data_IF_270294029437
#
_entry.id   IF_270294029437
#
_cell.length_a   1.000
_cell.length_b   1.000
_cell.length_c   1.000
_cell.angle_alpha   90.00
_cell.angle_beta   90.00
_cell.angle_gamma   90.00
#
_symmetry.space_group_name_H-M   'P 1'
#
loop_
_entity.id
_entity.type
_entity.pdbx_description
1 polymer ?
#
# COMPACT_ATOMS: atom_id res chain seq x y z
N UNK A 1 6.84 10.25 -32.80
CA UNK A 1 8.51 11.06 -32.71
C UNK A 1 9.73 10.64 -32.82
N UNK A 2 9.94 10.71 -34.37
CA UNK A 2 11.27 10.21 -34.52
C UNK A 2 12.27 10.78 -34.11
N UNK A 3 12.82 10.76 -32.54
CA UNK A 3 13.57 11.35 -31.68
C UNK A 3 14.11 10.61 -30.42
N UNK A 4 15.38 10.55 -29.98
CA UNK A 4 15.96 9.69 -29.07
C UNK A 4 15.29 9.91 -27.68
N UNK A 5 15.68 9.41 -27.02
CA UNK A 5 15.25 9.48 -26.00
C UNK A 5 15.85 10.70 -24.91
N UNK A 6 17.06 10.30 -25.03
CA UNK A 6 18.04 11.91 -24.33
C UNK A 6 17.28 13.15 -25.07
N UNK A 7 16.70 13.64 -26.27
CA UNK A 7 16.44 14.48 -26.52
C UNK A 7 15.04 15.26 -26.23
N UNK A 8 14.16 14.02 -25.51
CA UNK A 8 12.83 14.72 -25.20
C UNK A 8 13.00 14.87 -24.28
N UNK A 9 11.93 16.51 -23.79
CA UNK A 9 11.70 16.62 -22.91
C UNK A 9 10.12 16.34 -22.51
N UNK A 10 10.30 15.72 -21.50
CA UNK A 10 9.31 14.77 -20.58
C UNK A 10 8.75 15.75 -19.34
N UNK A 11 7.76 16.17 -19.44
CA UNK A 11 6.30 16.82 -18.52
C UNK A 11 6.16 15.42 -17.44
N UNK A 12 5.55 15.72 -16.17
CA UNK A 12 5.16 14.99 -15.47
C UNK A 12 3.93 16.10 -14.18
N UNK A 13 2.62 15.46 -15.05
CA UNK A 13 1.16 15.95 -13.84
C UNK A 13 1.31 15.35 -12.34
N UNK A 14 1.39 15.84 -11.26
CA UNK A 14 1.54 14.52 -10.10
C UNK A 14 3.00 14.81 -9.69
N UNK A 15 2.90 14.06 -8.47
CA UNK A 15 4.24 13.74 -7.76
C UNK A 15 4.07 12.76 -6.92
N UNK A 16 3.20 11.66 -7.42
CA UNK A 16 2.27 10.59 -6.76
C UNK A 16 3.20 9.42 -6.58
N UNK A 17 3.15 8.36 -5.99
CA UNK A 17 3.58 6.92 -6.50
C UNK A 17 3.55 6.36 -7.91
N UNK A 18 2.87 7.13 -8.70
CA UNK A 18 3.18 7.03 -10.07
C UNK A 18 3.66 7.36 -10.53
N UNK A 19 3.70 9.13 -10.25
CA UNK A 19 5.09 9.97 -10.65
C UNK A 19 6.00 9.19 -10.69
N UNK A 20 6.88 8.69 -9.34
CA UNK A 20 7.74 7.93 -8.97
C UNK A 20 8.12 6.97 -9.74
N UNK A 21 7.14 5.93 -9.94
CA UNK A 21 7.59 4.61 -10.64
C UNK A 21 8.07 5.13 -12.32
N UNK A 22 7.00 6.17 -12.94
CA UNK A 22 7.61 7.05 -13.88
C UNK A 22 9.01 7.30 -14.34
N UNK A 23 9.22 8.00 -13.34
CA UNK A 23 10.55 8.54 -13.05
C UNK A 23 12.03 7.44 -12.78
N UNK A 24 11.44 6.25 -12.44
CA UNK A 24 12.30 5.21 -12.09
C UNK A 24 12.05 4.19 -13.55
N UNK A 25 11.24 4.50 -14.35
CA UNK A 25 11.79 3.76 -15.70
C UNK A 25 12.20 4.54 -16.92
N UNK A 26 12.16 6.06 -16.78
CA UNK A 26 12.25 7.07 -17.49
C UNK A 26 13.95 6.79 -17.58
N UNK A 27 14.82 6.91 -16.35
CA UNK A 27 15.79 7.31 -15.97
C UNK A 27 16.89 6.16 -17.13
N UNK A 28 16.43 5.03 -16.66
CA UNK A 28 17.35 3.65 -17.31
C UNK A 28 17.42 3.78 -19.16
N UNK A 29 16.66 4.63 -19.66
CA UNK A 29 16.15 4.89 -20.98
C UNK A 29 16.73 6.05 -21.37
N UNK A 30 17.55 6.97 -20.91
CA UNK A 30 18.62 8.08 -20.88
C UNK A 30 17.92 9.10 -21.48
N UNK A 31 16.79 9.43 -20.33
CA UNK A 31 16.20 10.81 -20.33
C UNK A 31 16.77 11.67 -19.95
N UNK A 32 16.91 12.99 -20.17
CA UNK A 32 17.55 14.10 -19.84
C UNK A 32 16.97 15.08 -19.36
N UNK A 33 15.61 15.09 -19.61
CA UNK A 33 14.94 16.38 -19.04
C UNK A 33 13.33 16.27 -18.75
N UNK A 34 13.63 16.11 -17.40
CA UNK A 34 11.68 15.92 -16.72
C UNK A 34 11.63 16.90 -15.95
N UNK A 35 10.63 17.12 -16.32
CA UNK A 35 9.71 18.26 -15.44
C UNK A 35 8.57 17.90 -14.81
N UNK A 36 8.49 17.63 -13.28
CA UNK A 36 7.49 17.46 -12.60
C UNK A 36 6.67 18.81 -12.20
N UNK A 37 5.17 18.64 -12.06
CA UNK A 37 4.49 20.02 -11.95
C UNK A 37 3.52 18.87 -11.11
N UNK A 38 3.53 19.55 -10.15
CA UNK A 38 2.33 19.38 -8.96
C UNK A 38 1.41 20.68 -8.15
N UNK A 39 0.61 20.40 -7.48
CA UNK A 39 -0.24 21.20 -6.90
C UNK A 39 0.91 21.89 -5.72
N UNK A 40 1.40 21.20 -5.12
CA UNK A 40 2.14 21.65 -3.89
C UNK A 40 3.86 21.69 -4.43
N UNK A 41 4.44 22.37 -4.50
CA UNK A 41 6.31 23.29 -5.04
C UNK A 41 7.00 21.61 -3.78
N UNK A 42 6.50 21.85 -2.07
CA UNK A 42 6.88 20.88 -1.82
C UNK A 42 6.70 18.81 -1.92
N UNK A 43 5.45 18.66 -2.99
CA UNK A 43 5.04 17.70 -3.14
C UNK A 43 5.85 17.35 -4.52
N UNK A 44 6.23 18.18 -5.34
CA UNK A 44 7.20 18.40 -6.25
C UNK A 44 8.98 17.75 -5.84
N UNK A 45 9.36 18.66 -4.78
CA UNK A 45 10.89 18.43 -4.90
C UNK A 45 11.28 17.33 -3.78
N UNK A 46 10.11 17.03 -2.82
CA UNK A 46 10.32 15.22 -2.44
C UNK A 46 10.37 14.48 -3.35
N UNK A 47 9.48 14.37 -4.41
CA UNK A 47 9.78 13.26 -5.34
C UNK A 47 11.11 13.76 -6.35
N UNK A 48 11.21 15.19 -6.71
CA UNK A 48 12.67 15.09 -7.35
C UNK A 48 14.47 14.63 -6.39
N UNK A 49 14.44 14.96 -5.33
CA UNK A 49 14.96 14.96 -4.28
C UNK A 49 15.24 12.95 -4.28
N UNK A 50 14.31 12.27 -4.70
CA UNK A 50 14.73 11.00 -4.50
C UNK A 50 15.30 10.73 -5.66
N UNK A 51 15.99 10.95 -6.57
CA UNK A 51 16.88 11.17 -8.25
C UNK A 51 17.63 12.08 -7.61
N UNK A 52 19.01 12.39 -6.92
CA UNK A 52 19.52 13.19 -6.94
C UNK A 52 20.56 13.47 -8.44
N UNK A 53 20.75 12.20 -9.08
CA UNK A 53 21.81 12.41 -9.95
C UNK A 53 20.95 12.61 -11.18
N UNK A 54 19.47 12.87 -11.59
CA UNK A 54 19.03 13.22 -12.19
C UNK A 54 18.62 14.37 -12.40
N UNK A 55 18.42 15.44 -14.11
CA UNK A 55 18.59 16.66 -14.35
C UNK A 55 16.37 16.49 -14.05
N UNK A 56 15.95 16.83 -12.98
CA UNK A 56 14.90 17.13 -12.62
C UNK A 56 14.12 18.60 -12.27
N UNK A 57 13.60 19.25 -12.90
CA UNK A 57 12.83 20.81 -12.55
C UNK A 57 11.13 20.20 -12.10
N UNK A 58 11.35 20.96 -11.27
CA UNK A 58 10.11 21.07 -10.18
C UNK A 58 9.48 22.24 -10.90
N UNK A 59 7.89 22.39 -11.11
CA UNK A 59 7.22 23.83 -11.10
C UNK A 59 5.59 23.09 -10.40
N UNK A 60 4.54 24.69 -10.53
CA UNK A 60 3.53 24.56 -9.55
C UNK A 60 2.52 24.54 -10.92
N UNK A 61 1.37 24.49 -10.31
CA UNK A 61 0.25 23.97 -11.49
C UNK A 61 -0.21 25.32 -12.52
N UNK A 62 0.26 26.80 -11.78
CA UNK A 62 0.23 27.87 -12.57
C UNK A 62 1.16 27.71 -13.90
N UNK A 63 2.05 27.07 -13.76
CA UNK A 63 3.03 26.61 -15.12
C UNK A 63 2.48 25.82 -15.56
N UNK A 64 1.53 25.00 -15.59
CA UNK A 64 1.80 23.48 -15.99
C UNK A 64 1.17 23.44 -17.51
N UNK A 65 0.25 24.83 -18.35
CA UNK A 65 0.24 24.87 -19.52
C UNK A 65 0.92 24.88 -20.30
N UNK A 66 2.37 26.04 -19.79
CA UNK A 66 3.37 26.25 -20.56
C UNK A 66 4.12 25.54 -20.57
N UNK A 67 4.64 24.08 -19.24
CA UNK A 67 5.67 23.02 -19.38
C UNK A 67 4.75 21.76 -19.94
N UNK A 68 3.40 21.57 -19.53
CA UNK A 68 2.91 21.10 -21.42
C UNK A 68 3.38 21.13 -22.82
N UNK A 69 2.73 22.52 -23.08
CA UNK A 69 3.38 22.98 -24.32
C UNK A 69 4.63 22.83 -24.81
N UNK A 70 5.25 23.06 -24.06
CA UNK A 70 7.10 22.89 -24.57
C UNK A 70 7.49 21.31 -24.26
N UNK A 71 6.66 20.82 -23.74
CA UNK A 71 7.44 18.85 -23.75
C UNK A 71 6.76 18.22 -25.11
N UNK A 72 7.98 17.26 -25.12
CA UNK A 72 7.77 16.13 -26.10
C UNK A 72 6.74 15.41 -25.51
N UNK A 73 6.69 14.79 -24.39
CA UNK A 73 5.31 13.66 -23.95
C UNK A 73 5.30 14.14 -22.28
N UNK A 74 4.19 14.55 -22.48
CA UNK A 74 3.00 14.60 -21.30
C UNK A 74 2.30 13.40 -20.42
N UNK A 75 2.82 13.17 -19.23
CA UNK A 75 2.13 12.21 -18.65
C UNK A 75 1.41 12.81 -17.25
N UNK A 76 0.08 12.01 -17.47
CA UNK A 76 -1.05 12.59 -16.29
C UNK A 76 -0.97 11.62 -15.15
N UNK A 77 -1.06 11.40 -13.93
CA UNK A 77 -0.95 11.07 -12.55
C UNK A 77 -1.27 11.74 -12.07
N UNK A 78 -2.37 12.37 -12.15
CA UNK A 78 -2.67 13.21 -10.82
C UNK A 78 -4.18 12.51 -10.23
N UNK A 79 -4.60 13.00 -8.84
CA UNK A 79 -5.70 12.96 -8.18
C UNK A 79 -7.15 13.60 -8.59
N UNK A 80 -6.81 14.28 -9.72
CA UNK A 80 -8.11 14.80 -9.76
C UNK A 80 -9.38 14.61 -10.35
N UNK A 81 -10.63 15.22 -10.51
CA UNK A 81 -11.96 14.37 -10.26
C UNK A 81 -12.19 14.86 -11.91
N UNK A 82 -11.69 15.49 -12.26
CA UNK A 82 -12.03 16.00 -13.44
C UNK A 82 -10.84 15.87 -14.63
N UNK A 83 -11.02 16.11 -15.67
CA UNK A 83 -9.85 16.55 -16.83
C UNK A 83 -9.47 17.76 -16.48
N UNK A 84 -7.74 18.14 -16.47
CA UNK A 84 -7.32 19.48 -16.45
C UNK A 84 -6.64 20.07 -17.87
N UNK A 85 -6.60 18.56 -18.67
CA UNK A 85 -6.17 19.37 -20.32
C UNK A 85 -7.07 19.26 -20.82
N UNK A 86 -7.70 19.87 -21.60
CA UNK A 86 -8.87 20.35 -22.36
C UNK A 86 -8.60 20.35 -23.82
N UNK A 87 -9.17 20.53 -24.74
CA UNK A 87 -8.77 21.51 -26.04
C UNK A 87 -8.95 22.72 -26.10
N UNK A 88 -9.66 23.35 -25.15
CA UNK A 88 -9.57 24.87 -25.56
C UNK A 88 -8.19 25.37 -24.61
N UNK A 89 -7.37 24.89 -23.96
CA UNK A 89 -6.41 25.25 -22.75
C UNK A 89 -5.08 24.41 -23.59
N UNK A 90 -5.10 23.24 -24.26
CA UNK A 90 -4.48 22.84 -24.93
C UNK A 90 -3.87 24.31 -26.43
N UNK A 91 -5.40 23.88 -27.20
CA UNK A 91 -5.01 24.86 -28.34
C UNK A 91 -3.99 26.04 -28.18
N UNK A 92 -4.48 26.99 -27.39
CA UNK A 92 -3.68 27.86 -26.53
C UNK A 92 -2.00 28.25 -26.41
N UNK A 93 -2.05 26.82 -25.72
CA UNK A 93 -0.66 26.40 -24.87
C UNK A 93 0.58 25.69 -25.97
N UNK A 94 -0.11 24.85 -26.67
CA UNK A 94 0.96 24.25 -27.72
C UNK A 94 2.18 25.01 -28.38
N UNK A 95 3.15 24.96 -28.07
CA UNK A 95 4.22 25.35 -28.56
C UNK A 95 4.81 24.45 -29.45
N UNK A 96 4.38 23.18 -30.00
CA UNK A 96 5.21 22.06 -30.85
C UNK A 96 4.10 20.89 -30.62
N UNK A 97 4.26 20.02 -31.39
CA UNK A 97 3.10 18.58 -31.48
C UNK A 97 3.92 17.96 -29.95
N UNK A 98 3.04 17.11 -29.28
CA UNK A 98 2.93 16.68 -28.13
C UNK A 98 2.71 14.85 -28.10
N UNK A 99 2.74 14.58 -27.18
CA UNK A 99 2.23 13.00 -27.11
C UNK A 99 2.13 13.46 -25.53
N UNK A 100 0.29 12.84 -25.14
CA UNK A 100 -0.20 13.52 -23.86
C UNK A 100 -0.65 11.50 -23.14
N UNK A 101 -0.10 10.99 -22.32
CA UNK A 101 -0.20 9.95 -21.78
C UNK A 101 -1.55 9.92 -20.66
N UNK A 102 -2.27 9.91 -20.22
CA UNK A 102 -2.99 9.44 -19.39
C UNK A 102 -3.16 8.14 -18.48
N UNK A 103 -2.62 8.28 -17.35
CA UNK A 103 -2.32 6.97 -16.90
C UNK A 103 -3.26 7.46 -15.20
N UNK A 104 -4.16 7.86 -14.85
CA UNK A 104 -5.00 8.11 -14.09
C UNK A 104 -6.49 7.53 -14.41
N UNK A 105 -6.98 7.61 -13.33
CA UNK A 105 -8.10 6.93 -12.74
C UNK A 105 -9.03 7.91 -11.82
N UNK A 106 -9.77 8.88 -12.10
CA UNK A 106 -10.48 9.36 -12.99
C UNK A 106 -9.80 10.05 -14.04
N UNK A 107 -10.17 9.70 -15.18
CA UNK A 107 -9.22 10.61 -16.38
C UNK A 107 -8.61 12.44 -15.95
N UNK A 108 -7.52 12.60 -16.37
CA UNK A 108 -6.73 13.74 -16.42
C UNK A 108 -6.89 14.81 -17.66
N UNK A 109 -7.20 13.82 -18.71
CA UNK A 109 -6.74 14.14 -19.97
C UNK A 109 -8.58 13.95 -20.73
N UNK A 110 -9.37 14.77 -21.35
CA UNK A 110 -10.28 14.85 -22.31
C UNK A 110 -9.21 14.85 -23.47
N UNK A 111 -9.53 13.12 -23.30
CA UNK A 111 -8.86 12.58 -24.95
C UNK A 111 -9.58 12.74 -25.88
N UNK A 112 -10.93 13.17 -26.03
CA UNK A 112 -11.42 13.36 -27.27
C UNK A 112 -11.36 14.34 -27.75
N UNK A 113 -11.02 15.69 -26.56
CA UNK A 113 -10.78 17.00 -27.19
C UNK A 113 -9.37 17.39 -27.72
N UNK A 114 -8.69 17.03 -26.43
CA UNK A 114 -7.39 17.06 -27.03
C UNK A 114 -6.35 16.72 -28.37
N UNK A 115 -7.71 15.40 -29.03
CA UNK A 115 -7.33 14.60 -30.07
C UNK A 115 -7.25 15.45 -31.21
N UNK A 116 -8.49 16.79 -30.61
CA UNK A 116 -8.50 17.39 -32.06
C UNK A 116 -7.25 18.78 -32.08
N UNK A 117 -6.07 18.83 -31.18
CA UNK A 117 -5.51 19.91 -31.54
C UNK A 117 -4.63 19.48 -32.72
N UNK A 118 -3.80 20.22 -33.56
CA UNK A 118 -2.67 19.96 -34.47
C UNK A 118 -1.68 19.53 -33.39
N UNK A 119 -1.22 18.89 -34.22
CA UNK A 119 -0.05 17.95 -33.57
C UNK A 119 0.16 17.19 -32.34
N UNK A 120 -1.06 17.35 -31.76
CA UNK A 120 -1.17 16.97 -30.10
C UNK A 120 -1.73 15.10 -30.34
N UNK A 121 -1.43 14.31 -29.52
CA UNK A 121 -1.72 12.45 -29.72
C UNK A 121 -2.37 12.30 -28.28
N UNK A 122 -2.80 12.27 -27.77
CA UNK A 122 -3.75 11.91 -26.26
C UNK A 122 -3.49 9.92 -26.70
N UNK A 123 -2.97 9.68 -25.31
CA UNK A 123 -3.23 7.98 -24.75
C UNK A 123 -4.14 8.14 -23.57
N UNK A 124 -4.66 6.97 -23.70
CA UNK A 124 -5.00 6.74 -22.25
C UNK A 124 -4.01 5.43 -21.77
N UNK A 125 -4.70 4.47 -20.43
CA UNK A 125 -4.33 3.41 -20.12
C UNK A 125 -4.61 2.30 -20.97
N UNK A 126 -6.15 2.36 -22.00
CA UNK A 126 -6.29 1.13 -22.25
C UNK A 126 -6.34 1.38 -24.05
N UNK A 127 -5.41 2.45 -24.53
CA UNK A 127 -4.71 1.98 -25.70
C UNK A 127 -3.55 1.41 -25.56
N UNK A 128 -3.11 1.95 -24.38
CA UNK A 128 -1.48 1.07 -23.94
C UNK A 128 -2.05 -0.60 -24.29
N UNK A 129 -2.99 -1.21 -23.61
CA UNK A 129 -3.10 -2.18 -23.67
C UNK A 129 -3.26 -3.19 -25.01
N UNK A 130 -3.39 -2.38 -26.37
CA UNK A 130 -4.02 -3.00 -27.37
C UNK A 130 -1.93 -3.05 -28.24
N UNK A 131 -1.01 -2.24 -27.27
CA UNK A 131 -0.03 -2.50 -27.51
C UNK A 131 0.87 -3.53 -26.68
N UNK A 132 0.73 -4.04 -25.76
CA UNK A 132 0.78 -4.67 -25.06
C UNK A 132 0.47 -6.38 -25.31
N UNK A 133 -0.40 -6.34 -25.78
CA UNK A 133 -0.94 -7.09 -26.46
C UNK A 133 -0.46 -8.38 -27.46
N UNK A 134 0.11 -7.82 -28.19
CA UNK A 134 1.94 -8.31 -28.62
C UNK A 134 2.43 -9.49 -28.29
N UNK A 135 2.65 -9.03 -26.57
CA UNK A 135 3.85 -9.82 -26.01
C UNK A 135 2.65 -11.05 -24.61
N UNK A 136 2.14 -11.89 -25.67
CA UNK A 136 1.18 -12.54 -24.82
C UNK A 136 1.98 -13.85 -23.98
N UNK A 137 2.62 -14.54 -24.91
CA UNK A 137 3.63 -15.99 -24.39
C UNK A 137 4.40 -15.51 -22.90
N UNK A 138 4.66 -14.15 -22.77
CA UNK A 138 5.66 -13.97 -21.56
C UNK A 138 4.87 -13.63 -20.11
N UNK A 139 3.18 -13.12 -20.86
CA UNK A 139 2.44 -12.70 -19.75
C UNK A 139 1.84 -14.28 -19.08
N UNK A 140 1.24 -14.93 -19.91
CA UNK A 140 0.71 -16.65 -19.54
C UNK A 140 1.72 -17.06 -18.56
N UNK A 141 3.46 -17.04 -18.71
CA UNK A 141 4.02 -17.41 -17.29
C UNK A 141 3.90 -17.05 -16.15
N UNK A 142 4.02 -15.91 -16.26
CA UNK A 142 3.76 -14.83 -15.44
C UNK A 142 2.70 -14.55 -14.46
N UNK A 143 1.56 -14.81 -15.21
CA UNK A 143 -0.13 -15.04 -14.84
C UNK A 143 0.35 -16.40 -13.74
N UNK A 144 0.50 -17.86 -14.49
CA UNK A 144 0.73 -18.54 -13.59
C UNK A 144 1.47 -18.75 -12.28
N UNK A 145 2.52 -18.33 -12.27
CA UNK A 145 3.84 -17.95 -11.09
C UNK A 145 2.70 -16.71 -10.21
N UNK A 146 2.16 -16.13 -10.73
CA UNK A 146 1.27 -15.34 -9.39
C UNK A 146 0.09 -15.77 -8.66
N UNK A 147 -0.92 -16.52 -9.63
CA UNK A 147 -1.75 -17.71 -9.26
C UNK A 147 -1.19 -18.33 -8.21
N UNK A 148 -0.25 -19.17 -8.51
CA UNK A 148 0.40 -20.55 -7.35
C UNK A 148 0.83 -19.59 -5.96
N UNK A 149 1.46 -17.82 -6.58
CA UNK A 149 2.11 -17.53 -4.92
C UNK A 149 0.66 -16.82 -4.28
N UNK A 150 -0.56 -16.61 -5.28
CA UNK A 150 -2.18 -15.88 -4.67
C UNK A 150 -2.42 -16.86 -3.82
N UNK A 151 -2.63 -18.47 -4.63
CA UNK A 151 -3.18 -19.57 -3.69
C UNK A 151 -2.62 -19.80 -2.33
N UNK A 152 -1.25 -19.87 -2.34
CA UNK A 152 -0.50 -19.83 -1.22
C UNK A 152 -1.21 -19.08 0.29
N UNK A 153 -0.94 -17.98 -0.28
CA UNK A 153 -1.23 -16.56 0.47
C UNK A 153 -2.66 -16.95 0.88
N UNK A 154 -3.62 -17.00 -0.26
CA UNK A 154 -5.20 -17.52 -0.08
C UNK A 154 -5.27 -18.86 1.24
N UNK A 155 -4.48 -20.11 1.11
CA UNK A 155 -4.39 -21.03 2.44
C UNK A 155 -4.27 -20.21 3.72
N UNK A 156 -3.00 -19.27 3.47
CA UNK A 156 -2.50 -18.70 4.49
C UNK A 156 -3.41 -17.81 5.13
N UNK A 157 -4.13 -17.09 4.51
CA UNK A 157 -5.06 -16.28 4.77
C UNK A 157 -6.46 -16.49 5.87
N UNK A 158 -6.86 -18.17 4.92
CA UNK A 158 -8.29 -19.01 5.06
C UNK A 158 -7.58 -19.43 6.51
N UNK A 159 -7.19 -20.03 6.91
CA UNK A 159 -5.80 -20.50 8.08
C UNK A 159 -6.00 -19.97 9.49
N UNK A 160 -5.12 -18.54 8.97
CA UNK A 160 -5.82 -17.18 9.61
C UNK A 160 -7.18 -16.83 10.22
N UNK A 161 -7.84 -16.96 9.24
CA UNK A 161 -9.01 -16.32 10.20
C UNK A 161 -10.30 -17.59 10.24
N UNK A 162 -9.81 -18.40 9.66
CA UNK A 162 -10.78 -19.81 10.68
C UNK A 162 -10.16 -19.81 12.37
N UNK A 163 -8.77 -19.30 12.26
CA UNK A 163 -8.14 -19.23 13.79
C UNK A 163 -8.80 -18.60 14.73
N UNK A 164 -9.43 -17.24 14.14
CA UNK A 164 -10.45 -16.24 14.40
C UNK A 164 -11.38 -16.80 15.32
N UNK A 165 -12.31 -17.94 14.63
CA UNK A 165 -13.16 -18.48 15.40
C UNK A 165 -13.36 -19.10 16.64
N UNK A 166 -11.65 -19.69 17.16
CA UNK A 166 -11.62 -20.29 18.01
C UNK A 166 -11.34 -19.25 19.42
N UNK A 167 -11.12 -17.90 19.17
CA UNK A 167 -11.26 -17.00 19.99
C UNK A 167 -11.92 -16.79 20.95
N UNK A 168 -13.46 -16.87 20.10
CA UNK A 168 -14.70 -16.71 21.43
C UNK A 168 -14.56 -18.10 22.47
N UNK A 169 -14.16 -19.07 21.72
CA UNK A 169 -13.87 -20.01 22.92
C UNK A 169 -13.02 -20.18 23.81
N UNK A 170 -11.53 -19.45 23.77
CA UNK A 170 -10.45 -19.64 24.63
C UNK A 170 -11.36 -18.72 25.42
N UNK A 171 -11.58 -17.14 24.96
CA UNK A 171 -11.68 -16.19 26.11
C UNK A 171 -13.05 -16.72 27.03
N UNK A 172 -14.11 -17.79 26.60
CA UNK A 172 -15.14 -18.51 27.49
C UNK A 172 -14.46 -19.27 28.77
N UNK A 173 -13.67 -20.17 28.11
CA UNK A 173 -12.63 -20.59 29.07
C UNK A 173 -11.93 -20.63 29.95
N UNK A 174 -10.84 -19.65 29.41
CA UNK A 174 -10.32 -18.58 30.56
C UNK A 174 -11.36 -17.72 31.42
N UNK A 175 -12.20 -17.08 31.10
CA UNK A 175 -12.96 -16.59 32.14
C UNK A 175 -14.13 -17.61 33.15
N UNK A 176 -14.10 -18.74 32.40
CA UNK A 176 -14.60 -20.01 33.67
C UNK A 176 -13.70 -20.22 34.48
N UNK A 177 -12.41 -20.60 34.27
CA UNK A 177 -11.09 -20.64 34.51
C UNK A 177 -11.21 -19.39 35.79
N UNK A 178 -11.18 -18.21 35.32
CA UNK A 178 -10.33 -17.33 36.18
C UNK A 178 -12.16 -17.07 37.64
N UNK A 179 -13.10 -17.26 36.99
CA UNK A 179 -14.46 -17.56 37.51
C UNK A 179 -14.39 -18.33 39.18
N UNK A 180 -13.89 -19.65 38.79
CA UNK A 180 -13.28 -21.04 39.22
C UNK A 180 -12.74 -20.16 40.49
N UNK A 181 -11.30 -19.70 40.15
CA UNK A 181 -10.36 -18.74 41.18
C UNK A 181 -10.46 -17.98 41.73
N UNK A 182 -11.25 -17.53 41.33
CA UNK A 182 -11.65 -16.18 42.41
C UNK A 182 -12.94 -16.53 43.39
N UNK A 183 -13.88 -17.65 43.06
CA UNK A 183 -14.55 -18.21 44.38
C UNK A 183 -13.67 -19.06 45.45
N UNK A 184 -12.79 -19.71 44.84
CA UNK A 184 -11.85 -20.60 45.50
C UNK A 184 -11.16 -19.49 46.62
N UNK A 185 -10.82 -18.53 46.13
CA UNK A 185 -10.29 -17.40 46.36
C UNK A 185 -10.59 -16.49 47.80
N UNK A 186 -12.08 -16.40 47.60
CA UNK A 186 -12.98 -15.91 48.45
C UNK A 186 -13.41 -16.77 49.30
N UNK A 187 -13.13 -18.28 48.75
CA UNK A 187 -13.43 -19.61 50.39
C UNK A 187 -12.52 -19.37 51.62
N UNK A 188 -11.02 -19.41 50.93
CA UNK A 188 -10.47 -19.21 51.70
C UNK A 188 -9.78 -17.99 52.19
N UNK A 189 -10.11 -16.87 51.72
CA UNK A 189 -10.35 -15.51 52.73
C UNK A 189 -11.58 -15.65 53.88
N UNK A 190 -12.48 -16.07 53.39
CA UNK A 190 -13.49 -16.18 54.78
C UNK A 190 -13.06 -17.32 55.69
N UNK A 191 -12.31 -18.19 55.49
CA UNK A 191 -11.25 -19.20 55.90
C UNK A 191 -10.31 -18.65 57.22
N UNK A 192 -10.12 -17.64 56.54
CA UNK A 192 -8.83 -16.89 57.27
C UNK A 192 -8.82 -15.56 57.81
N UNK A 193 -10.55 -15.32 57.93
CA UNK A 193 -11.03 -13.64 58.37
C UNK A 193 -10.58 -13.97 59.91
N UNK A 194 -10.25 -15.03 60.48
CA UNK A 194 -9.66 -14.87 62.07
C UNK A 194 -8.36 -15.24 62.43
N UNK A 195 -7.46 -15.49 61.33
CA UNK A 195 -6.14 -16.10 61.60
C UNK A 195 -5.24 -14.98 61.83
N UNK A 196 -4.36 -14.99 62.94
CA UNK A 196 -3.07 -13.93 62.68
C UNK A 196 -1.93 -14.51 61.81
N UNK A 197 -1.73 -13.16 61.46
CA UNK A 197 -0.59 -12.84 60.13
C UNK A 197 0.46 -13.85 59.87
N UNK A 198 0.82 -14.67 61.11
CA UNK A 198 1.92 -15.74 60.88
C UNK A 198 1.15 -17.30 60.04
N UNK A 199 -0.09 -17.23 60.99
CA UNK A 199 -1.01 -18.48 60.36
C UNK A 199 -1.36 -18.79 58.78
N UNK A 200 -1.99 -17.13 58.56
CA UNK A 200 -2.65 -17.12 57.17
C UNK A 200 -1.58 -17.59 56.16
N UNK A 201 -0.06 -16.71 56.04
CA UNK A 201 1.55 -17.24 55.01
C UNK A 201 0.97 -18.93 55.06
N UNK A 202 1.41 -19.28 56.03
CA UNK A 202 1.36 -21.45 56.16
C UNK A 202 0.58 -21.66 55.73
N UNK A 203 -0.72 -21.45 55.80
CA UNK A 203 -1.78 -21.92 55.31
C UNK A 203 -2.19 -21.51 53.94
N UNK A 204 -1.96 -20.59 53.44
CA UNK A 204 -2.14 -20.14 51.72
C UNK A 204 -0.95 -20.90 51.02
N UNK A 205 -0.06 -20.78 51.53
CA UNK A 205 1.04 -21.34 50.65
C UNK A 205 0.80 -22.98 50.75
N UNK A 206 0.01 -23.38 51.57
CA UNK A 206 -0.07 -25.08 51.51
C UNK A 206 -1.29 -25.44 50.52
N UNK A 207 -1.97 -24.28 50.83
CA UNK A 207 -3.38 -24.51 50.43
C UNK A 207 -3.17 -24.15 48.37
N UNK A 208 -2.61 -22.94 48.29
CA UNK A 208 -2.16 -22.85 47.18
C UNK A 208 -1.22 -23.47 46.20
N UNK A 209 0.04 -24.72 47.06
CA UNK A 209 0.37 -25.16 46.23
C UNK A 209 -0.70 -26.76 45.89
N UNK A 210 -1.34 -26.83 46.70
CA UNK A 210 -1.92 -27.97 46.36
C UNK A 210 -3.12 -27.84 45.17
N UNK A 211 -3.33 -26.93 44.92
CA UNK A 211 -4.83 -26.93 43.73
C UNK A 211 -4.34 -25.99 42.68
N UNK A 212 -3.19 -24.92 43.30
CA UNK A 212 -2.83 -24.51 41.69
C UNK A 212 -1.91 -24.64 40.97
N UNK A 213 -1.15 -26.23 41.56
CA UNK A 213 -0.33 -27.06 40.41
C UNK A 213 -1.16 -27.83 39.44
N UNK A 214 -2.01 -28.32 40.09
CA UNK A 214 -3.40 -28.77 39.33
C UNK A 214 -4.10 -28.40 38.10
N UNK A 215 -3.94 -27.15 38.45
CA UNK A 215 -4.60 -25.68 37.26
C UNK A 215 -3.51 -24.90 36.36
N UNK A 216 -2.00 -24.78 37.24
CA UNK A 216 -1.06 -24.60 36.08
C UNK A 216 -0.62 -25.52 35.29
N UNK A 217 -0.35 -26.78 35.31
CA UNK A 217 -0.16 -27.92 34.72
C UNK A 217 -1.09 -27.74 33.40
N UNK A 218 -2.63 -28.02 33.84
CA UNK A 218 -3.98 -27.83 32.90
C UNK A 218 -3.22 -26.57 31.85
N UNK A 219 -3.08 -25.51 32.15
CA UNK A 219 -3.02 -23.38 31.83
C UNK A 219 -1.35 -23.96 30.74
N UNK A 220 -0.49 -24.80 31.37
CA UNK A 220 1.08 -24.69 30.27
C UNK A 220 0.38 -25.26 29.02
N UNK A 221 -0.51 -26.46 29.15
CA UNK A 221 -0.82 -27.43 27.56
C UNK A 221 -1.49 -26.31 26.41
N UNK A 222 -2.26 -25.06 27.02
CA UNK A 222 -2.76 -24.52 26.38
C UNK A 222 -2.37 -22.79 26.19
N UNK A 223 -1.00 -22.50 26.80
CA UNK A 223 -0.42 -21.34 26.55
C UNK A 223 0.77 -21.58 25.43
N UNK A 224 1.31 -22.74 25.59
CA UNK A 224 2.19 -23.29 24.60
C UNK A 224 1.92 -23.48 23.28
N UNK A 225 0.47 -23.69 23.10
CA UNK A 225 0.25 -23.76 21.11
C UNK A 225 0.19 -22.00 20.91
N UNK A 226 0.36 -21.35 21.44
CA UNK A 226 0.21 -20.08 20.88
C UNK A 226 1.40 -19.33 20.49
N UNK A 227 2.42 -20.17 20.94
CA UNK A 227 4.53 -19.55 20.68
C UNK A 227 4.81 -19.96 19.41
N UNK A 228 4.26 -20.96 18.95
CA UNK A 228 4.93 -21.59 17.60
C UNK A 228 3.80 -20.89 16.72
N UNK A 229 3.24 -20.67 16.22
CA UNK A 229 2.48 -20.68 15.10
C UNK A 229 2.20 -18.83 14.64
N UNK A 230 2.53 -18.22 15.82
CA UNK A 230 2.13 -16.60 15.78
C UNK A 230 3.51 -16.14 15.12
N UNK A 231 4.86 -16.85 15.16
CA UNK A 231 6.33 -16.19 15.04
C UNK A 231 6.45 -17.10 13.35
N UNK A 232 5.32 -17.00 12.56
CA UNK A 232 5.94 -17.85 11.24
C UNK A 232 4.41 -17.74 10.37
N UNK A 233 3.84 -16.81 10.31
CA UNK A 233 2.27 -16.29 9.55
C UNK A 233 2.63 -15.26 9.70
#
# INVERSE_FOLDING_TARGET
LDLDMDQLDICILGAGKMARLLVQHLLPRNVKSITIVNRSQQGADNLASMFPDANIKTALMDSMLEMVGTSHVTFACTGAMEPILYQENLEGAMQRGAMLVDISVPRNIDDVGANKVEGVKAYNVDDLKAVVAANQARRQRLVLEAEELLQDEMKSFKGWHQSLGTVPMITKLQSRANKIRREELLKYERKLSGLTRRTKTWRADKGIVANCCTAHVALRTVMTFDRHRLVKA
#
